data_IF_238476121169
#
_entry.id   IF_238476121169
#
_cell.length_a   1.000
_cell.length_b   1.000
_cell.length_c   1.000
_cell.angle_alpha   90.00
_cell.angle_beta   90.00
_cell.angle_gamma   90.00
#
_symmetry.space_group_name_H-M   'P 1'
#
loop_
_entity.id
_entity.type
_entity.pdbx_description
1 polymer ?
#
# COMPACT_ATOMS: atom_id res chain seq x y z
N UNK A 1 17.62 -4.12 40.16
CA UNK A 1 17.98 -5.02 39.00
C UNK A 1 17.66 -5.23 38.24
N UNK A 2 17.75 -4.41 36.71
CA UNK A 2 17.10 -4.64 35.95
C UNK A 2 17.20 -5.83 34.83
N UNK A 3 16.35 -6.89 35.40
CA UNK A 3 16.11 -8.33 33.87
C UNK A 3 15.97 -7.61 32.80
N UNK A 4 16.57 -6.94 31.98
CA UNK A 4 16.65 -6.85 30.48
C UNK A 4 16.99 -8.71 29.80
N UNK A 5 15.43 -8.75 29.96
CA UNK A 5 14.97 -10.53 28.89
C UNK A 5 16.47 -10.23 27.92
N UNK A 6 17.15 -10.89 27.34
CA UNK A 6 17.68 -11.45 26.37
C UNK A 6 16.91 -11.66 25.38
N UNK A 7 17.39 -10.76 24.34
CA UNK A 7 15.61 -10.46 22.83
C UNK A 7 16.18 -11.99 22.07
N UNK A 8 15.81 -12.29 22.41
CA UNK A 8 15.83 -14.00 21.40
C UNK A 8 14.98 -13.53 20.07
N UNK A 9 16.56 -13.19 19.38
CA UNK A 9 16.57 -13.56 17.67
C UNK A 9 15.90 -14.01 17.17
N UNK A 10 14.88 -14.14 17.03
CA UNK A 10 14.01 -15.15 16.68
C UNK A 10 14.44 -15.12 15.00
N UNK A 11 14.89 -15.77 13.78
CA UNK A 11 15.14 -15.91 12.76
C UNK A 11 13.80 -15.81 11.83
N UNK A 12 13.64 -14.62 10.85
CA UNK A 12 12.34 -13.73 9.79
C UNK A 12 12.07 -14.73 9.30
N UNK A 13 12.82 -15.20 8.81
CA UNK A 13 12.23 -17.00 8.14
C UNK A 13 11.84 -17.90 9.05
N UNK A 14 11.57 -18.12 10.14
CA UNK A 14 11.01 -19.35 10.80
C UNK A 14 9.68 -17.81 11.83
N UNK A 15 9.45 -16.94 11.50
CA UNK A 15 8.66 -16.01 11.87
C UNK A 15 7.67 -16.18 11.27
N UNK A 16 8.49 -16.21 9.58
CA UNK A 16 7.08 -16.07 8.75
C UNK A 16 6.34 -17.82 8.13
N UNK A 17 6.87 -18.75 8.42
CA UNK A 17 6.33 -19.95 8.62
C UNK A 17 4.71 -19.82 8.87
N UNK A 18 4.11 -20.87 8.50
CA UNK A 18 2.54 -21.58 9.01
C UNK A 18 3.10 -21.63 10.13
N UNK A 19 1.70 -21.25 10.88
CA UNK A 19 1.51 -21.92 12.25
C UNK A 19 1.50 -23.47 12.13
N UNK A 20 1.23 -23.82 11.91
CA UNK A 20 1.42 -25.82 11.31
C UNK A 20 2.73 -26.27 11.48
N UNK A 21 3.76 -25.31 10.50
CA UNK A 21 5.31 -25.50 10.38
C UNK A 21 6.03 -24.84 11.58
N UNK A 22 5.21 -23.99 12.45
CA UNK A 22 5.98 -23.64 13.80
C UNK A 22 6.53 -22.11 13.66
N UNK A 23 5.58 -21.69 12.88
CA UNK A 23 5.89 -19.84 12.39
C UNK A 23 4.57 -18.99 13.02
N UNK A 24 4.69 -17.57 12.90
CA UNK A 24 3.94 -16.82 13.43
C UNK A 24 2.60 -16.08 12.09
N UNK A 25 2.58 -16.87 11.35
CA UNK A 25 1.39 -16.89 9.84
C UNK A 25 2.73 -15.28 9.70
N UNK A 26 3.16 -14.88 9.86
CA UNK A 26 4.02 -12.99 9.53
C UNK A 26 4.04 -12.96 7.99
N UNK A 27 3.69 -12.51 6.96
CA UNK A 27 4.27 -12.33 5.72
C UNK A 27 5.38 -11.47 5.58
N UNK A 28 6.05 -12.62 5.09
CA UNK A 28 7.70 -12.13 4.87
C UNK A 28 7.87 -11.25 3.55
N UNK A 29 7.60 -9.78 3.99
CA UNK A 29 7.24 -8.53 3.01
C UNK A 29 8.79 -8.71 1.63
N UNK A 30 9.79 -9.77 1.87
CA UNK A 30 10.54 -9.78 0.74
C UNK A 30 10.13 -10.86 -0.46
N UNK A 31 9.64 -11.82 0.38
CA UNK A 31 8.28 -13.06 -0.77
C UNK A 31 7.10 -11.74 -1.17
N UNK A 32 6.32 -11.38 -0.46
CA UNK A 32 5.64 -10.89 -1.36
C UNK A 32 5.86 -10.10 -2.02
N UNK A 33 6.44 -8.97 -1.71
CA UNK A 33 7.15 -8.06 -2.88
C UNK A 33 7.30 -8.62 -4.14
N UNK A 34 7.95 -9.94 -3.86
CA UNK A 34 8.09 -11.04 -5.19
C UNK A 34 7.13 -11.46 -6.15
N UNK A 35 5.90 -11.53 -5.08
CA UNK A 35 4.81 -12.16 -5.53
C UNK A 35 4.09 -11.15 -6.42
N UNK A 36 3.99 -10.02 -5.69
CA UNK A 36 3.75 -8.92 -6.43
C UNK A 36 4.50 -8.41 -7.70
N UNK A 37 5.65 -8.60 -7.69
CA UNK A 37 5.94 -8.11 -9.46
C UNK A 37 5.82 -9.36 -10.14
N UNK A 38 5.66 -10.90 -9.60
CA UNK A 38 5.55 -11.65 -10.43
C UNK A 38 3.54 -11.55 -11.20
N UNK A 39 2.73 -11.19 -10.13
CA UNK A 39 1.60 -10.92 -10.67
C UNK A 39 1.83 -10.11 -11.59
N UNK A 40 2.64 -8.30 -11.44
CA UNK A 40 1.99 -7.38 -12.70
C UNK A 40 3.28 -8.00 -14.22
N UNK A 41 3.82 -9.17 -13.46
CA UNK A 41 4.86 -9.70 -14.91
C UNK A 41 3.64 -10.73 -15.84
N UNK A 42 2.90 -11.17 -15.08
CA UNK A 42 1.84 -12.07 -15.42
C UNK A 42 0.91 -11.66 -15.67
N UNK A 43 0.36 -10.65 -15.11
CA UNK A 43 -0.80 -9.51 -16.03
C UNK A 43 -0.22 -9.19 -17.48
N UNK A 44 0.93 -8.51 -17.76
CA UNK A 44 1.57 -8.10 -19.19
C UNK A 44 1.61 -9.18 -20.31
N UNK A 45 2.41 -10.60 -19.39
CA UNK A 45 2.29 -11.89 -20.14
C UNK A 45 0.92 -11.88 -20.70
N UNK A 46 0.17 -12.03 -20.17
CA UNK A 46 -1.68 -12.17 -20.65
C UNK A 46 -1.91 -11.53 -21.48
N UNK A 47 -1.34 -9.81 -21.79
CA UNK A 47 -2.00 -8.66 -21.95
C UNK A 47 -3.39 -8.01 -22.03
N UNK A 48 -3.61 -8.38 -20.20
CA UNK A 48 -4.49 -7.85 -19.57
C UNK A 48 -5.26 -6.58 -20.37
N UNK A 49 -6.29 -6.29 -20.63
CA UNK A 49 -6.94 -5.54 -20.99
C UNK A 49 -7.00 -3.93 -20.05
N UNK A 50 -6.18 -3.23 -19.70
CA UNK A 50 -6.00 -2.00 -19.20
C UNK A 50 -4.96 -1.10 -19.70
N UNK A 51 -4.94 0.04 -19.23
CA UNK A 51 -4.54 1.53 -19.89
C UNK A 51 -2.85 1.26 -19.95
N UNK A 52 -2.57 0.86 -18.74
CA UNK A 52 -1.04 0.84 -18.50
C UNK A 52 -0.49 -0.48 -19.02
N UNK A 53 -0.93 -1.54 -19.42
CA UNK A 53 -0.40 -3.15 -19.78
C UNK A 53 -0.20 -2.38 -21.59
N UNK A 54 -1.42 -1.84 -22.11
CA UNK A 54 -0.98 -1.21 -23.29
C UNK A 54 0.00 -0.45 -23.38
N UNK A 55 0.10 0.54 -22.18
CA UNK A 55 0.92 1.38 -22.50
C UNK A 55 2.51 1.06 -22.63
N UNK A 56 2.70 0.14 -21.53
CA UNK A 56 4.08 -1.11 -21.28
C UNK A 56 4.31 -1.76 -22.80
N UNK A 57 3.31 -2.11 -23.39
CA UNK A 57 3.13 -3.17 -24.96
C UNK A 57 3.55 -2.17 -25.76
N UNK A 58 3.01 -0.95 -25.59
CA UNK A 58 3.40 0.15 -27.09
C UNK A 58 4.94 0.84 -26.88
N UNK A 59 5.41 0.95 -25.37
CA UNK A 59 6.41 2.13 -25.31
C UNK A 59 7.50 1.32 -25.14
N UNK A 60 7.05 -0.11 -24.03
CA UNK A 60 8.75 -0.75 -24.01
C UNK A 60 8.91 -2.24 -24.36
N UNK A 61 8.06 -2.80 -24.73
CA UNK A 61 7.55 -4.21 -25.63
C UNK A 61 8.11 -3.74 -27.29
N UNK A 62 6.89 -2.23 -27.84
CA UNK A 62 6.67 -2.29 -29.16
C UNK A 62 6.71 -3.23 -29.88
N UNK A 63 7.10 -3.78 -31.06
CA UNK A 63 6.89 -5.35 -31.56
C UNK A 63 7.59 -6.25 -31.31
N UNK A 64 8.52 -6.93 -30.43
CA UNK A 64 9.08 -7.20 -29.92
C UNK A 64 8.63 -8.41 -29.49
N UNK A 65 8.60 -9.90 -29.01
CA UNK A 65 8.12 -10.66 -28.29
C UNK A 65 8.60 -10.40 -26.78
N UNK A 66 7.87 -10.49 -25.96
CA UNK A 66 7.75 -10.16 -24.62
C UNK A 66 8.56 -10.60 -23.67
N UNK A 67 9.15 -12.14 -24.36
CA UNK A 67 10.03 -13.09 -23.70
C UNK A 67 11.45 -13.08 -23.62
N UNK A 68 11.62 -12.35 -24.84
CA UNK A 68 13.12 -11.91 -25.22
C UNK A 68 13.19 -10.35 -25.64
N UNK A 69 12.31 -9.22 -25.12
CA UNK A 69 12.52 -7.72 -25.52
C UNK A 69 13.89 -7.58 -24.72
N UNK A 70 14.78 -6.56 -24.85
CA UNK A 70 15.88 -6.09 -23.89
C UNK A 70 15.64 -5.12 -23.30
N UNK A 71 15.99 -4.48 -22.04
CA UNK A 71 15.53 -4.15 -20.17
C UNK A 71 16.04 -2.67 -21.29
N UNK A 72 15.21 -1.26 -21.73
CA UNK A 72 16.07 0.14 -22.23
C UNK A 72 16.85 0.43 -20.90
N UNK A 73 18.13 1.08 -20.97
CA UNK A 73 18.39 1.86 -20.01
C UNK A 73 17.89 2.80 -19.25
N UNK A 74 16.83 3.59 -20.02
CA UNK A 74 15.92 4.77 -19.44
C UNK A 74 14.77 4.01 -18.85
N UNK A 75 14.79 2.82 -18.64
CA UNK A 75 13.46 2.56 -18.15
C UNK A 75 13.26 2.38 -16.58
N UNK A 76 11.63 2.69 -16.39
CA UNK A 76 11.06 3.10 -15.30
C UNK A 76 11.76 1.97 -14.62
N UNK A 77 12.01 2.25 -12.77
CA UNK A 77 12.40 0.77 -11.93
C UNK A 77 11.46 0.05 -11.66
N UNK A 78 10.17 0.21 -12.10
CA UNK A 78 9.11 -0.89 -11.22
C UNK A 78 8.95 -1.67 -13.06
N UNK A 79 9.59 -0.80 -14.31
CA UNK A 79 9.20 -1.52 -15.58
C UNK A 79 10.50 -3.05 -15.39
N UNK A 80 11.62 -2.12 -14.75
CA UNK A 80 12.86 -2.69 -14.50
C UNK A 80 12.46 -4.14 -13.97
N UNK A 81 12.10 -3.70 -12.94
CA UNK A 81 12.48 -5.17 -11.85
C UNK A 81 11.22 -6.05 -12.63
N UNK A 82 10.21 -5.60 -13.20
CA UNK A 82 9.25 -6.91 -13.81
C UNK A 82 10.32 -7.55 -15.13
N UNK A 83 10.89 -6.43 -15.88
CA UNK A 83 11.82 -7.55 -17.10
C UNK A 83 12.72 -8.24 -16.59
N UNK A 84 13.63 -7.84 -15.03
CA UNK A 84 14.83 -8.69 -14.26
C UNK A 84 13.86 -9.67 -13.89
N UNK A 85 12.70 -9.30 -13.31
CA UNK A 85 12.11 -10.82 -12.61
C UNK A 85 11.94 -12.28 -14.05
N UNK A 86 11.40 -10.89 -15.06
CA UNK A 86 11.07 -11.89 -16.26
C UNK A 86 12.24 -12.87 -16.62
N UNK A 87 13.25 -12.09 -16.59
CA UNK A 87 14.58 -13.47 -17.33
C UNK A 87 14.92 -14.09 -16.13
N UNK A 88 15.03 -13.91 -14.82
CA UNK A 88 14.98 -14.56 -13.76
C UNK A 88 14.19 -16.04 -14.33
N UNK A 89 12.76 -15.67 -14.05
CA UNK A 89 12.09 -17.27 -14.60
C UNK A 89 12.42 -17.58 -15.95
N UNK A 90 12.76 -16.70 -16.88
CA UNK A 90 13.53 -17.61 -18.33
C UNK A 90 14.27 -18.67 -17.69
N UNK A 91 15.44 -18.39 -17.03
CA UNK A 91 16.52 -19.25 -16.74
C UNK A 91 16.39 -19.89 -15.71
N UNK A 92 15.45 -20.39 -15.17
CA UNK A 92 14.74 -21.33 -14.41
C UNK A 92 14.86 -22.67 -15.25
N UNK A 93 16.16 -23.11 -14.64
CA UNK A 93 15.59 -24.79 -15.68
C UNK A 93 14.95 -26.02 -15.26
N UNK A 94 14.48 -26.04 -14.21
CA UNK A 94 13.16 -26.63 -13.57
C UNK A 94 12.20 -26.64 -13.75
N UNK A 95 11.80 -25.70 -14.65
CA UNK A 95 10.41 -26.00 -15.53
C UNK A 95 10.64 -25.44 -17.60
N UNK A 96 10.37 -26.19 -18.01
CA UNK A 96 10.22 -26.08 -19.37
C UNK A 96 9.26 -25.27 -20.04
N UNK A 97 9.60 -24.90 -21.28
CA UNK A 97 8.23 -23.84 -21.82
C UNK A 97 8.09 -22.48 -21.57
N UNK A 98 7.52 -22.23 -22.22
CA UNK A 98 7.60 -20.20 -22.46
C UNK A 98 7.13 -19.47 -21.47
N UNK A 99 7.29 -18.01 -21.07
CA UNK A 99 7.04 -17.67 -19.48
C UNK A 99 5.52 -17.56 -19.31
N UNK A 100 4.82 -18.13 -19.88
CA UNK A 100 2.94 -18.44 -19.37
C UNK A 100 3.12 -20.16 -19.30
N UNK A 101 4.35 -20.41 -20.08
CA UNK A 101 3.91 -21.88 -19.23
C UNK A 101 4.57 -21.87 -17.71
N UNK A 102 5.65 -21.38 -17.30
CA UNK A 102 6.63 -21.24 -16.44
C UNK A 102 5.63 -20.41 -15.10
N UNK A 103 4.63 -19.16 -15.82
CA UNK A 103 3.87 -18.50 -14.70
C UNK A 103 2.45 -19.21 -14.14
N UNK A 104 2.09 -20.18 -15.53
CA UNK A 104 1.14 -21.07 -14.92
C UNK A 104 1.59 -22.01 -13.66
N UNK A 105 2.48 -22.84 -13.33
CA UNK A 105 2.68 -23.25 -12.44
C UNK A 105 2.72 -22.96 -11.24
N UNK A 106 2.87 -21.23 -11.53
CA UNK A 106 2.90 -20.34 -9.86
C UNK A 106 1.52 -20.04 -9.43
N UNK A 107 0.49 -20.24 -10.49
CA UNK A 107 -1.10 -19.91 -10.30
C UNK A 107 -1.71 -20.90 -8.92
N UNK A 108 -2.68 -20.04 -8.48
CA UNK A 108 -4.09 -20.90 -7.26
C UNK A 108 -4.54 -21.80 -8.77
N UNK A 109 -5.06 -22.67 -7.57
CA UNK A 109 -5.89 -23.51 -8.51
C UNK A 109 -7.24 -23.15 -9.20
N UNK A 110 -7.62 -21.99 -8.87
CA UNK A 110 -8.68 -21.23 -10.21
C UNK A 110 -7.94 -20.51 -11.12
N UNK A 111 -6.53 -21.01 -11.43
CA UNK A 111 -5.84 -20.15 -12.68
C UNK A 111 -5.78 -18.65 -12.46
N UNK A 112 -5.50 -18.07 -11.20
CA UNK A 112 -5.81 -16.91 -11.06
C UNK A 112 -4.15 -16.58 -9.96
N UNK A 113 -3.63 -15.46 -10.36
CA UNK A 113 -2.10 -14.72 -9.48
C UNK A 113 -3.10 -14.07 -8.32
N UNK A 114 -3.79 -14.66 -7.30
CA UNK A 114 -4.20 -13.84 -5.79
C UNK A 114 -2.82 -13.53 -5.04
N UNK A 115 -2.40 -12.55 -4.70
CA UNK A 115 -1.83 -12.35 -3.58
C UNK A 115 -2.70 -11.71 -2.22
N UNK A 116 -2.68 -12.29 -1.26
CA UNK A 116 -3.25 -11.63 0.09
C UNK A 116 -2.90 -10.32 0.03
N UNK A 117 -4.01 -9.51 0.71
CA UNK A 117 -3.76 -7.70 0.61
C UNK A 117 -3.09 -7.84 1.80
N UNK A 118 -1.92 -7.05 2.23
CA UNK A 118 -0.94 -6.58 2.67
C UNK A 118 -1.07 -6.07 4.17
N UNK A 119 -2.46 -5.35 4.36
CA UNK A 119 -2.66 -5.20 6.05
C UNK A 119 -3.15 -5.49 6.72
N UNK A 120 -2.42 -6.04 7.54
CA UNK A 120 -3.05 -7.01 9.01
C UNK A 120 -4.11 -6.58 9.87
N UNK A 121 -5.28 -5.71 9.23
CA UNK A 121 -6.76 -5.78 10.26
C UNK A 121 -6.98 -6.91 11.31
N UNK A 122 -7.98 -6.53 11.94
CA UNK A 122 -7.91 -7.57 12.91
C UNK A 122 -8.52 -8.99 12.44
N UNK A 123 -9.42 -8.46 10.98
CA UNK A 123 -10.08 -9.91 10.95
C UNK A 123 -9.13 -10.50 9.97
N UNK A 124 -8.43 -9.84 9.62
CA UNK A 124 -6.80 -10.88 8.92
C UNK A 124 -5.88 -11.22 10.11
N UNK A 125 -5.52 -10.86 11.19
CA UNK A 125 -5.22 -11.09 12.65
C UNK A 125 -6.06 -12.53 13.07
N UNK A 126 -7.07 -12.62 12.83
CA UNK A 126 -7.74 -13.85 13.43
C UNK A 126 -7.57 -14.57 12.25
N UNK A 127 -7.87 -14.31 11.00
CA UNK A 127 -7.69 -15.61 10.02
C UNK A 127 -6.11 -16.03 10.04
N UNK A 128 -5.19 -15.50 10.25
CA UNK A 128 -3.97 -16.16 10.68
C UNK A 128 -3.35 -16.75 11.86
N UNK A 129 -4.34 -16.82 13.36
CA UNK A 129 -4.81 -17.42 14.05
C UNK A 129 -4.30 -16.71 15.31
N UNK A 130 -3.89 -14.98 15.05
CA UNK A 130 -3.70 -14.22 16.23
C UNK A 130 -5.11 -13.48 17.02
N UNK A 131 -5.33 -14.26 18.29
CA UNK A 131 -6.59 -13.50 18.84
C UNK A 131 -6.35 -11.98 18.76
N UNK A 132 -7.00 -11.39 18.32
CA UNK A 132 -6.85 -10.00 18.12
C UNK A 132 -8.66 -9.74 18.37
N UNK A 133 -8.76 -8.70 19.07
CA UNK A 133 -10.32 -7.88 19.67
C UNK A 133 -10.61 -7.68 18.21
N UNK A 134 -11.47 -8.06 17.63
CA UNK A 134 -12.50 -7.76 16.15
C UNK A 134 -13.02 -6.45 16.21
N UNK A 135 -13.36 -5.51 17.57
CA UNK A 135 -13.80 -4.19 17.60
C UNK A 135 -12.91 -3.36 17.03
N UNK A 136 -12.52 -2.54 16.66
CA UNK A 136 -12.04 -1.44 16.08
C UNK A 136 -11.25 -0.39 17.38
N UNK A 137 -10.09 -0.50 17.19
CA UNK A 137 -9.25 -0.37 18.39
C UNK A 137 -9.28 1.69 18.84
N UNK A 138 -10.08 2.23 17.71
CA UNK A 138 -10.33 3.62 17.62
C UNK A 138 -11.68 4.13 18.39
N UNK A 139 -12.52 3.81 17.78
CA UNK A 139 -14.23 3.72 18.17
C UNK A 139 -14.68 3.01 19.15
N UNK A 140 -14.03 1.67 18.90
CA UNK A 140 -14.34 0.14 19.95
C UNK A 140 -16.20 -0.21 19.70
N UNK A 141 -16.84 0.46 18.23
CA UNK A 141 -17.97 0.27 18.30
C UNK A 141 -18.27 -0.45 17.04
N UNK A 142 -17.18 -0.66 16.00
CA UNK A 142 -17.15 -1.11 14.79
C UNK A 142 -16.68 -2.18 14.62
N UNK A 143 -16.67 -3.33 13.65
CA UNK A 143 -15.99 -4.26 13.73
C UNK A 143 -14.59 -3.50 12.44
N UNK A 144 -13.18 -3.76 13.13
CA UNK A 144 -11.77 -3.78 12.47
C UNK A 144 -11.83 -4.27 10.91
N UNK A 145 -12.27 -3.81 10.03
CA UNK A 145 -11.93 -4.18 8.64
C UNK A 145 -11.50 -3.27 7.81
N UNK A 146 -10.40 -3.31 7.34
CA UNK A 146 -9.73 -2.07 6.00
C UNK A 146 -11.07 -1.42 5.79
N UNK A 147 -12.02 -1.35 5.11
CA UNK A 147 -12.64 -0.77 4.52
C UNK A 147 -13.41 0.30 5.93
N UNK A 148 -13.93 -0.47 7.31
CA UNK A 148 -14.03 0.56 7.94
C UNK A 148 -13.17 1.49 9.00
N UNK A 149 -11.59 0.79 9.11
CA UNK A 149 -10.30 1.38 9.15
C UNK A 149 -9.86 2.62 8.53
N UNK A 150 -10.85 2.93 7.23
CA UNK A 150 -10.22 4.08 6.90
C UNK A 150 -11.42 4.50 5.89
N UNK A 151 -11.50 5.68 7.30
CA UNK A 151 -12.93 6.38 7.01
C UNK A 151 -14.16 6.29 7.28
N UNK A 152 -14.16 5.64 7.37
CA UNK A 152 -15.83 4.73 7.86
C UNK A 152 -15.93 4.85 9.32
N UNK A 153 -14.71 4.32 10.31
CA UNK A 153 -14.80 4.68 11.18
C UNK A 153 -14.89 6.45 11.95
N UNK A 154 -16.16 6.53 12.77
CA UNK A 154 -16.02 7.47 12.96
C UNK A 154 -14.86 9.06 13.63
N UNK A 155 -14.05 8.24 14.37
CA UNK A 155 -12.40 8.46 14.42
C UNK A 155 -12.07 8.69 13.02
N UNK A 156 -11.78 8.01 12.63
CA UNK A 156 -10.95 8.12 11.15
C UNK A 156 -11.42 9.10 10.23
N UNK A 157 -12.57 9.05 10.38
CA UNK A 157 -13.68 9.54 9.52
C UNK A 157 -13.63 11.23 9.52
N UNK A 158 -13.45 11.69 11.32
CA UNK A 158 -13.24 12.71 11.13
C UNK A 158 -11.77 13.62 11.26
N UNK A 159 -10.73 12.71 11.85
CA UNK A 159 -9.39 13.21 10.40
C UNK A 159 -9.08 13.61 9.08
N UNK A 160 -10.26 12.74 8.83
CA UNK A 160 -9.56 13.13 7.67
C UNK A 160 -10.61 13.95 6.66
N UNK A 161 -12.17 14.79 7.24
CA UNK A 161 -13.03 15.54 7.09
C UNK A 161 -11.97 16.53 7.77
N UNK A 162 -11.51 16.48 8.93
CA UNK A 162 -10.68 17.91 9.12
C UNK A 162 -9.22 18.64 8.25
N UNK A 163 -8.81 17.36 7.98
CA UNK A 163 -7.79 17.87 6.48
C UNK A 163 -8.60 17.78 4.88
N UNK A 164 -9.89 17.51 4.74
CA UNK A 164 -10.62 18.35 3.78
C UNK A 164 -10.73 19.46 3.76
N UNK A 165 -11.57 20.10 5.05
CA UNK A 165 -11.77 20.80 5.43
C UNK A 165 -10.66 21.97 5.78
N UNK A 166 -9.36 21.76 5.45
CA UNK A 166 -8.13 22.18 6.26
C UNK A 166 -7.82 22.53 4.65
N UNK A 167 -8.01 21.52 3.65
CA UNK A 167 -7.11 21.72 2.55
C UNK A 167 -8.43 22.62 1.60
N UNK A 168 -9.57 22.98 1.72
CA UNK A 168 -10.33 24.02 1.06
C UNK A 168 -11.59 23.20 0.83
N UNK A 169 -11.69 22.08 0.89
CA UNK A 169 -12.98 21.33 0.47
C UNK A 169 -14.17 21.34 1.44
N UNK A 170 -15.14 21.96 0.35
CA UNK A 170 -16.62 21.23 0.82
C UNK A 170 -16.99 20.39 0.55
N UNK A 171 -16.95 19.33 1.20
CA UNK A 171 -17.92 18.07 0.59
C UNK A 171 -17.88 17.14 2.60
N UNK A 172 -19.09 16.24 2.03
CA UNK A 172 -19.00 15.18 2.90
C UNK A 172 -17.86 13.99 2.68
N UNK A 173 -17.58 13.16 3.41
CA UNK A 173 -16.64 12.44 3.06
C UNK A 173 -17.89 11.03 2.58
N UNK A 174 -16.89 10.15 1.55
CA UNK A 174 -17.23 9.03 1.59
C UNK A 174 -17.11 8.25 2.33
N UNK A 175 -16.90 6.56 1.45
CA UNK A 175 -16.19 5.75 2.06
C UNK A 175 -14.81 5.25 1.50
N UNK A 176 -14.18 4.84 2.22
CA UNK A 176 -12.90 4.53 1.91
C UNK A 176 -12.64 4.18 0.63
N UNK A 177 -13.41 3.63 -0.27
CA UNK A 177 -13.28 3.67 -1.98
C UNK A 177 -13.64 4.63 -2.85
N UNK A 178 -14.82 5.46 -2.62
CA UNK A 178 -15.01 6.80 -2.97
C UNK A 178 -14.14 7.71 -2.73
N UNK A 179 -13.53 7.59 -1.34
CA UNK A 179 -12.45 8.82 -1.33
C UNK A 179 -11.32 8.42 -2.21
N UNK A 180 -10.98 7.43 -1.99
CA UNK A 180 -9.50 6.66 -3.06
C UNK A 180 -9.82 6.94 -4.79
N UNK A 181 -10.88 6.86 -5.30
CA UNK A 181 -11.57 7.37 -6.73
C UNK A 181 -11.33 8.51 -6.88
N UNK A 182 -11.81 9.44 -5.81
CA UNK A 182 -11.70 11.04 -5.27
C UNK A 182 -10.21 11.69 -5.62
N UNK A 183 -9.52 10.93 -4.91
CA UNK A 183 -8.19 11.63 -4.41
C UNK A 183 -7.21 10.90 -6.00
N UNK A 184 -7.63 10.20 -6.50
CA UNK A 184 -7.13 9.33 -7.96
C UNK A 184 -7.32 10.69 -9.03
N UNK A 185 -8.64 10.92 -8.66
CA UNK A 185 -9.03 11.87 -9.74
C UNK A 185 -8.17 13.01 -9.96
N UNK A 186 -7.51 13.27 -8.61
CA UNK A 186 -7.28 14.72 -8.36
C UNK A 186 -5.52 14.99 -8.94
N UNK A 187 -4.84 13.38 -9.06
CA UNK A 187 -4.36 13.09 -9.84
C UNK A 187 -3.40 13.19 -11.36
N UNK A 188 -4.96 13.40 -11.61
CA UNK A 188 -5.06 14.01 -13.15
C UNK A 188 -5.39 15.42 -13.63
N UNK A 189 -5.48 15.96 -12.78
CA UNK A 189 -6.03 17.73 -12.45
C UNK A 189 -4.61 18.57 -12.88
N UNK A 190 -3.36 17.95 -12.57
CA UNK A 190 -2.08 18.37 -12.61
C UNK A 190 -1.86 19.71 -11.78
N UNK A 191 -3.06 20.09 -10.76
CA UNK A 191 -2.82 21.05 -9.94
C UNK A 191 -1.83 21.24 -8.19
N UNK A 192 -1.16 22.04 -8.04
CA UNK A 192 -0.82 22.18 -6.90
C UNK A 192 -1.26 21.85 -5.68
N UNK A 193 -2.84 22.30 -5.54
CA UNK A 193 -3.39 21.72 -4.62
C UNK A 193 -3.68 19.95 -4.95
N UNK A 194 -3.99 19.74 -6.24
CA UNK A 194 -4.48 18.43 -6.04
C UNK A 194 -3.10 17.14 -5.85
N UNK A 195 -1.80 18.08 -5.95
CA UNK A 195 -0.92 16.98 -5.69
C UNK A 195 -0.64 16.96 -4.13
N UNK A 196 -0.93 17.83 -3.58
CA UNK A 196 -0.89 18.55 -1.89
C UNK A 196 -1.90 17.43 -0.96
N UNK A 197 -3.36 17.70 -1.90
CA UNK A 197 -4.26 16.19 -1.62
C UNK A 197 -3.86 14.90 -1.72
N UNK A 198 -3.14 14.63 -2.64
CA UNK A 198 -2.64 13.46 -2.60
C UNK A 198 -1.95 12.86 -1.39
N UNK A 199 -0.85 14.30 -1.31
CA UNK A 199 -0.19 13.87 -0.04
C UNK A 199 -0.78 13.67 0.98
N UNK A 200 -1.79 14.83 1.61
CA UNK A 200 -2.62 15.20 2.81
C UNK A 200 -3.29 13.35 3.03
N UNK A 201 -3.79 12.48 2.08
CA UNK A 201 -4.47 11.68 1.83
C UNK A 201 -3.70 10.14 2.03
N UNK A 202 -2.42 10.70 1.46
CA UNK A 202 -1.14 9.35 1.57
C UNK A 202 -0.32 8.96 3.58
N UNK A 203 -0.49 10.63 3.99
CA UNK A 203 0.01 10.52 5.15
C UNK A 203 -1.17 10.64 6.21
N UNK A 204 -2.64 10.79 5.88
CA UNK A 204 -3.62 10.20 6.70
C UNK A 204 -3.67 8.40 6.74
N UNK A 205 -3.56 7.78 5.83
CA UNK A 205 -3.43 6.57 5.92
C UNK A 205 -2.55 5.74 6.60
N UNK A 206 -1.18 6.57 6.24
CA UNK A 206 -0.13 5.78 7.13
C UNK A 206 -0.37 6.28 8.42
N UNK A 207 -0.37 8.07 9.11
CA UNK A 207 -0.43 8.11 10.22
C UNK A 207 -1.82 7.10 11.25
N UNK A 208 -2.78 7.04 10.60
CA UNK A 208 -4.29 6.00 10.96
C UNK A 208 -3.71 4.61 11.36
N UNK A 209 -2.87 4.32 10.07
CA UNK A 209 -2.50 2.92 10.55
C UNK A 209 -0.89 2.42 11.58
N UNK A 210 -0.25 3.32 11.52
CA UNK A 210 0.72 3.55 12.69
C UNK A 210 0.10 3.54 14.00
N UNK A 211 -0.79 4.62 14.07
CA UNK A 211 -1.72 4.65 15.40
C UNK A 211 -2.20 3.49 15.96
N UNK A 212 -2.80 2.82 14.71
CA UNK A 212 -3.82 1.28 14.90
C UNK A 212 -2.97 0.86 15.32
N UNK A 213 -1.14 0.79 15.18
CA UNK A 213 -0.61 -0.28 15.59
C UNK A 213 -0.15 0.11 17.30
N UNK A 214 0.35 1.35 17.40
CA UNK A 214 0.69 1.75 18.86
C UNK A 214 -0.62 1.53 19.85
N UNK A 215 -1.50 2.00 19.08
CA UNK A 215 -2.96 1.23 20.11
C UNK A 215 -3.10 -0.27 20.58
N UNK A 216 -2.87 -0.82 19.39
CA UNK A 216 -3.16 -2.15 19.11
C UNK A 216 -1.96 -3.00 20.05
N UNK A 217 -0.47 -2.34 20.17
CA UNK A 217 0.38 -3.50 20.96
C UNK A 217 1.47 -2.75 21.66
N UNK A 218 1.08 -0.95 21.84
CA UNK A 218 2.05 -0.59 22.80
C UNK A 218 0.99 0.18 23.68
N UNK A 219 -0.02 0.17 23.36
CA UNK A 219 -0.94 0.56 24.98
C UNK A 219 -0.68 2.33 24.91
N UNK A 220 -0.83 2.84 23.89
CA UNK A 220 -0.64 4.04 23.30
C UNK A 220 -2.03 4.65 23.60
N UNK A 221 -2.21 6.04 23.23
CA UNK A 221 -3.42 6.98 23.17
C UNK A 221 -3.73 7.09 21.82
N UNK A 222 -4.73 7.43 21.05
CA UNK A 222 -4.86 8.47 19.85
C UNK A 222 -5.42 9.73 19.92
N UNK A 223 -4.44 10.88 19.08
CA UNK A 223 -4.65 12.24 19.38
C UNK A 223 -5.36 12.99 18.06
N UNK A 224 -6.15 13.01 17.32
CA UNK A 224 -6.49 14.10 16.39
C UNK A 224 -6.18 15.54 16.28
N UNK A 225 -5.95 16.06 16.86
CA UNK A 225 -5.00 17.08 16.96
C UNK A 225 -3.98 17.10 16.70
N UNK A 226 -3.23 16.31 17.20
CA UNK A 226 -1.51 16.23 16.94
C UNK A 226 -1.83 15.19 15.89
N UNK A 227 -2.29 14.73 15.37
CA UNK A 227 -2.09 13.84 14.62
C UNK A 227 -2.50 14.49 13.23
N UNK A 228 -3.63 15.26 13.03
CA UNK A 228 -3.92 16.21 11.76
C UNK A 228 -2.64 17.24 11.87
N UNK A 229 -2.24 18.13 12.77
CA UNK A 229 -1.26 18.87 12.97
C UNK A 229 0.45 18.52 12.42
N UNK A 230 0.28 17.06 12.55
CA UNK A 230 1.58 16.56 12.14
C UNK A 230 1.77 16.45 11.03
N UNK A 231 0.57 16.09 10.22
CA UNK A 231 0.03 15.83 9.14
C UNK A 231 0.20 17.01 8.01
N UNK A 232 -0.13 18.47 8.28
CA UNK A 232 0.19 19.21 7.74
C UNK A 232 1.30 20.15 7.89
N UNK A 233 2.30 19.76 8.83
CA UNK A 233 3.67 20.01 9.46
C UNK A 233 4.34 19.64 8.03
N UNK A 234 4.29 18.52 8.09
CA UNK A 234 5.38 17.28 7.03
C UNK A 234 4.72 17.61 5.33
N UNK A 235 3.59 18.13 5.32
CA UNK A 235 2.97 18.81 3.85
C UNK A 235 3.61 19.96 3.80
N UNK A 236 4.28 21.24 4.76
CA UNK A 236 4.45 22.20 4.66
C UNK A 236 6.21 22.13 4.37
N UNK A 237 6.73 20.88 5.32
CA UNK A 237 8.08 20.89 5.33
C UNK A 237 8.54 20.31 3.77
N UNK A 238 7.58 19.21 3.55
CA UNK A 238 7.65 18.68 1.69
C UNK A 238 7.67 19.87 0.91
N UNK A 239 6.62 20.93 1.07
CA UNK A 239 6.21 21.73 0.05
C UNK A 239 7.31 23.05 -0.17
N UNK A 240 8.30 23.16 0.39
CA UNK A 240 8.93 24.08 0.43
C UNK A 240 9.90 23.83 -0.82
N UNK A 241 10.28 22.61 -0.99
CA UNK A 241 11.11 21.89 -1.99
C UNK A 241 9.98 21.98 -3.83
N UNK A 242 8.97 22.10 -3.24
CA UNK A 242 8.06 22.14 -4.27
C UNK A 242 7.50 23.34 -5.22
N UNK A 243 7.80 24.40 -5.65
CA UNK A 243 7.51 25.15 -6.57
C UNK A 243 5.94 25.06 -6.85
N UNK A 244 5.43 24.57 -7.33
CA UNK A 244 3.88 23.60 -7.39
C UNK A 244 3.30 24.03 -6.26
N UNK A 245 3.35 23.87 -5.09
CA UNK A 245 2.92 23.72 -3.74
C UNK A 245 3.11 25.08 -3.07
N UNK A 246 3.55 26.01 -3.32
CA UNK A 246 4.24 27.32 -2.66
C UNK A 246 3.15 28.25 -2.61
N UNK A 247 1.77 28.58 -3.98
CA UNK A 247 0.40 28.84 -3.94
C UNK A 247 -0.42 28.23 -3.13
N UNK A 248 -0.68 27.00 -3.14
CA UNK A 248 -1.37 26.36 -2.18
C UNK A 248 -1.55 26.40 -0.95
N UNK A 249 -0.16 26.43 -0.38
CA UNK A 249 0.36 26.28 0.83
C UNK A 249 0.08 27.76 1.58
N UNK A 250 0.60 28.95 1.01
CA UNK A 250 0.30 29.83 1.41
C UNK A 250 -0.93 30.44 1.88
N UNK A 251 -2.13 29.60 0.99
CA UNK A 251 -3.19 29.66 1.57
C UNK A 251 -4.07 28.83 2.64
N UNK A 252 -2.83 27.59 3.18
CA UNK A 252 -3.17 27.16 4.49
C UNK A 252 -2.04 27.31 5.37
N UNK A 253 -1.96 28.53 5.87
CA UNK A 253 -0.92 29.26 7.07
C UNK A 253 -1.61 28.75 8.41
N UNK A 254 -2.76 28.21 8.93
CA UNK A 254 -3.23 27.84 9.71
C UNK A 254 -3.50 26.26 9.77
N UNK A 255 -3.02 25.51 11.55
CA UNK A 255 -3.44 24.21 10.90
C UNK A 255 -4.55 23.95 10.93
N UNK A 256 -4.92 22.40 10.82
CA UNK A 256 -6.16 21.72 10.42
C UNK A 256 -7.11 21.93 12.25
N UNK A 257 -7.67 22.97 11.93
CA UNK A 257 -8.68 22.93 13.76
C UNK A 257 -10.29 22.17 13.27
#
# INVERSE_FOLDING_TARGET
MKNLSKKALASWDKVCLPQAAGGLNVLNLCRWNKAAIIKQLWSIAQKKDCLWIKWVHSYYIKKQTFDSCPIPKTTAWVIRKILETRDTIMQQVMVQGDLLAKLGKMQNKDDSFSIKKMMATADRLQMIGIQAPMACVFCHGGIETHEYLFFECPVTGALWLRLLTWLGYIRNRGDAKHELQWVCSMAKRKSGLGAVTRCAYAMAVYVIWRERNLLRFQKSTYDEDRDSREIAVHIHIRGQNLRKWRKPLSLLSSYPY
#
